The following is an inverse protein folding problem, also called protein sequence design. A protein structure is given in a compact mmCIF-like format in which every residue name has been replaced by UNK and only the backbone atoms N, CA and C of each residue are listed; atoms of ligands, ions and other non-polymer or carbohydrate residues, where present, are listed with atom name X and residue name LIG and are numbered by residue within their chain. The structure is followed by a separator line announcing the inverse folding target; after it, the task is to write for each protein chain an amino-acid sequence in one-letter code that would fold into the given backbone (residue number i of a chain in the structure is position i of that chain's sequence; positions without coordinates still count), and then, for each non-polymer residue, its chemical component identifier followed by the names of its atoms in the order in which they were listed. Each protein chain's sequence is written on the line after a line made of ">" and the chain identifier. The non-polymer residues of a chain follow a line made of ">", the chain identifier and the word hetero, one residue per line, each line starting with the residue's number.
data_IF_099638221889
#
_entry.id   IF_099638221889
#
_cell.length_a   1.000
_cell.length_b   1.000
_cell.length_c   1.000
_cell.angle_alpha   90.00
_cell.angle_beta   90.00
_cell.angle_gamma   90.00
#
_symmetry.space_group_name_H-M   'P 1'
#
loop_
_entity.id
_entity.type
_entity.pdbx_description
1 polymer ?
#
# COMPACT_ATOMS: atom_id res chain seq x y z
N UNK A 1 9.91 -31.08 -0.11
CA UNK A 1 8.75 -32.17 -0.52
C UNK A 1 8.02 -30.74 -0.99
N UNK A 2 7.32 -30.58 -2.14
CA UNK A 2 6.59 -29.82 -3.22
C UNK A 2 5.94 -28.88 -1.91
N UNK A 3 6.11 -27.73 -2.06
CA UNK A 3 5.52 -26.73 -1.24
C UNK A 3 3.57 -26.90 -1.79
N UNK A 4 2.97 -25.86 -1.12
CA UNK A 4 1.36 -25.77 -1.68
C UNK A 4 1.49 -24.72 -2.63
N UNK A 5 2.44 -24.27 -3.14
CA UNK A 5 2.80 -23.44 -4.27
C UNK A 5 3.36 -24.17 -5.41
N UNK A 6 4.00 -24.74 -5.44
CA UNK A 6 4.81 -26.12 -6.13
C UNK A 6 3.17 -27.32 -6.54
N UNK A 7 2.39 -27.55 -5.70
CA UNK A 7 1.24 -28.41 -5.84
C UNK A 7 0.17 -27.67 -6.64
N UNK A 8 0.50 -26.24 -6.58
CA UNK A 8 -1.20 -25.17 -7.40
C UNK A 8 -0.57 -24.81 -8.59
N UNK A 9 1.51 -24.82 -8.91
CA UNK A 9 1.85 -24.98 -10.87
C UNK A 9 1.52 -26.50 -10.94
N UNK A 10 1.63 -27.67 -10.35
CA UNK A 10 1.41 -28.56 -11.26
C UNK A 10 -0.23 -28.51 -11.38
N UNK A 11 -0.88 -28.22 -10.75
CA UNK A 11 -2.10 -28.68 -11.13
C UNK A 11 -2.79 -27.19 -11.96
N UNK A 12 -2.24 -26.20 -12.80
CA UNK A 12 -1.92 -25.68 -13.94
C UNK A 12 -2.73 -24.41 -13.28
N UNK A 13 -3.03 -24.07 -12.05
CA UNK A 13 -3.91 -22.76 -11.64
C UNK A 13 -3.30 -21.48 -12.01
N UNK A 14 -1.90 -21.24 -11.85
CA UNK A 14 -1.40 -20.32 -12.54
C UNK A 14 -0.68 -20.30 -14.49
N UNK A 15 -1.08 -19.14 -14.81
CA UNK A 15 -1.68 -19.02 -16.13
C UNK A 15 -0.61 -18.99 -16.86
N UNK A 16 1.34 -18.67 -16.83
CA UNK A 16 2.11 -18.71 -17.24
C UNK A 16 3.42 -18.91 -16.24
N UNK A 17 4.30 -18.87 -16.35
CA UNK A 17 5.41 -18.98 -15.79
C UNK A 17 6.14 -17.21 -15.08
N UNK A 18 5.30 -16.35 -15.39
CA UNK A 18 5.94 -15.01 -14.92
C UNK A 18 5.03 -14.83 -13.63
N UNK A 19 3.72 -14.64 -13.85
CA UNK A 19 2.72 -14.44 -12.68
C UNK A 19 3.09 -14.82 -10.87
N UNK A 20 3.20 -16.47 -11.00
CA UNK A 20 4.18 -16.71 -9.88
C UNK A 20 5.73 -16.35 -9.67
N UNK A 21 6.18 -15.88 -9.88
CA UNK A 21 8.13 -15.79 -10.58
C UNK A 21 6.91 -13.58 -9.65
N UNK A 22 6.70 -12.83 -10.16
CA UNK A 22 5.79 -11.53 -9.18
C UNK A 22 5.77 -11.59 -8.18
N UNK A 23 4.96 -12.40 -7.98
CA UNK A 23 3.92 -12.81 -6.77
C UNK A 23 4.91 -13.82 -5.52
N UNK A 24 6.03 -14.50 -5.88
CA UNK A 24 7.02 -15.12 -4.90
C UNK A 24 8.16 -13.67 -4.53
N UNK A 25 8.35 -12.99 -5.75
CA UNK A 25 8.80 -11.62 -5.46
C UNK A 25 8.38 -10.71 -4.79
N UNK A 26 7.02 -10.36 -4.69
CA UNK A 26 6.53 -9.59 -3.98
C UNK A 26 6.24 -10.09 -2.47
N UNK A 27 5.41 -11.59 -2.43
CA UNK A 27 6.23 -12.07 -1.03
C UNK A 27 7.17 -12.11 -0.44
N UNK A 28 8.31 -12.35 -1.31
CA UNK A 28 9.42 -12.59 -0.61
C UNK A 28 10.07 -11.51 -0.23
N UNK A 29 9.97 -10.10 -0.58
CA UNK A 29 10.05 -8.69 -0.55
C UNK A 29 9.35 -8.36 0.71
N UNK A 30 7.61 -8.88 0.95
CA UNK A 30 6.72 -8.15 1.55
C UNK A 30 7.35 -9.34 2.90
N UNK A 31 7.27 -10.76 2.89
CA UNK A 31 8.48 -11.67 4.09
C UNK A 31 9.63 -10.72 4.31
N UNK A 32 10.21 -10.51 3.43
CA UNK A 32 11.31 -10.14 4.26
C UNK A 32 11.39 -8.93 5.11
N UNK A 33 10.25 -7.60 4.55
CA UNK A 33 9.97 -6.52 5.19
C UNK A 33 9.64 -6.88 6.45
N UNK A 34 8.68 -7.85 6.75
CA UNK A 34 7.63 -8.29 7.86
C UNK A 34 8.62 -9.04 9.02
N UNK A 35 9.89 -10.01 8.78
CA UNK A 35 10.42 -10.74 9.41
C UNK A 35 11.83 -9.22 9.42
N UNK A 36 12.53 -8.25 9.01
CA UNK A 36 13.02 -7.10 9.49
C UNK A 36 12.26 -6.44 10.74
N UNK A 37 10.71 -6.07 10.36
CA UNK A 37 9.85 -5.32 11.44
C UNK A 37 10.18 -6.34 12.55
N UNK A 38 10.08 -7.46 12.77
CA UNK A 38 9.91 -8.44 13.70
C UNK A 38 11.03 -8.97 14.35
N UNK A 39 11.95 -8.49 13.77
CA UNK A 39 13.84 -8.46 14.50
C UNK A 39 14.20 -9.98 14.04
N UNK A 40 13.26 -10.49 13.25
CA UNK A 40 14.72 -11.49 12.59
C UNK A 40 15.00 -11.84 11.19
N UNK A 41 16.31 -10.94 11.29
CA UNK A 41 17.00 -10.44 10.40
C UNK A 41 17.71 -11.68 9.42
N UNK A 42 17.57 -12.90 10.44
CA UNK A 42 18.08 -13.91 10.08
C UNK A 42 17.51 -14.72 8.50
N UNK A 43 15.78 -14.64 9.30
CA UNK A 43 15.20 -15.12 8.26
C UNK A 43 14.60 -14.07 7.26
N UNK A 44 15.04 -12.83 7.32
CA UNK A 44 14.68 -11.68 6.46
C UNK A 44 15.38 -11.72 5.38
N UNK A 45 16.87 -11.83 5.33
CA UNK A 45 18.19 -12.41 4.81
C UNK A 45 17.68 -13.74 3.81
N UNK A 46 17.10 -14.53 4.31
CA UNK A 46 16.68 -15.94 3.02
C UNK A 46 15.57 -15.95 2.48
N UNK A 47 14.76 -14.78 2.95
CA UNK A 47 12.95 -14.27 2.15
C UNK A 47 14.39 -13.68 1.39
N UNK A 48 14.44 -12.61 1.26
CA UNK A 48 15.19 -11.48 0.12
C UNK A 48 16.07 -12.33 -0.88
N UNK A 49 16.95 -13.30 -0.37
CA UNK A 49 18.10 -13.90 -1.34
C UNK A 49 16.55 -15.27 -2.29
N UNK A 50 16.36 -15.54 -1.65
CA UNK A 50 15.03 -16.24 -2.33
C UNK A 50 14.44 -15.59 -3.11
N UNK A 51 14.05 -14.18 -3.03
CA UNK A 51 13.28 -13.23 -3.78
C UNK A 51 14.42 -12.83 -5.11
N UNK A 52 15.63 -12.33 -4.84
CA UNK A 52 16.38 -11.83 -5.15
C UNK A 52 16.91 -12.87 -6.53
N UNK A 53 17.54 -14.19 -6.11
CA UNK A 53 17.80 -15.18 -7.06
C UNK A 53 17.01 -15.40 -8.02
N UNK A 54 15.35 -15.18 -7.73
CA UNK A 54 14.38 -15.56 -9.04
C UNK A 54 14.46 -14.36 -9.19
N UNK A 55 14.57 -12.76 -9.43
CA UNK A 55 14.29 -11.68 -9.91
C UNK A 55 15.47 -11.17 -10.82
N UNK A 56 15.51 -11.60 -12.39
CA UNK A 56 16.51 -10.73 -13.04
C UNK A 56 15.90 -9.61 -13.94
N UNK A 57 16.80 -8.74 -14.40
CA UNK A 57 16.22 -7.76 -15.44
C UNK A 57 15.03 -6.79 -14.65
N UNK A 58 14.53 -5.79 -16.12
CA UNK A 58 13.73 -4.37 -16.02
C UNK A 58 12.81 -4.67 -15.00
N UNK A 59 11.94 -5.68 -14.58
CA UNK A 59 10.95 -5.98 -13.72
C UNK A 59 11.58 -5.78 -11.95
N UNK A 60 12.65 -5.96 -11.83
CA UNK A 60 13.05 -6.04 -10.43
C UNK A 60 13.28 -3.84 -10.30
N UNK A 61 14.18 -3.64 -11.85
CA UNK A 61 14.51 -2.31 -11.89
C UNK A 61 13.37 -1.69 -11.71
N UNK A 62 12.00 -1.75 -12.07
CA UNK A 62 11.00 -1.15 -11.81
C UNK A 62 10.35 -1.17 -10.12
N UNK A 63 10.32 -2.31 -9.79
CA UNK A 63 10.16 -2.53 -8.56
C UNK A 63 10.74 -1.88 -7.18
N UNK A 64 11.84 -1.80 -7.92
CA UNK A 64 13.09 -0.79 -6.89
C UNK A 64 13.14 0.45 -6.94
N UNK A 65 12.79 1.06 -8.29
CA UNK A 65 12.73 2.57 -8.21
C UNK A 65 11.52 3.00 -7.96
N UNK A 66 10.40 2.23 -7.79
CA UNK A 66 8.90 2.56 -6.83
C UNK A 66 9.24 3.14 -5.33
N UNK A 67 10.10 1.31 -5.02
CA UNK A 67 10.35 1.70 -3.59
C UNK A 67 10.69 2.84 -3.09
N UNK A 68 12.17 2.82 -4.19
CA UNK A 68 12.91 4.30 -3.92
C UNK A 68 12.43 5.40 -4.20
N UNK A 69 11.62 5.66 -5.02
CA UNK A 69 10.70 6.90 -4.65
C UNK A 69 9.59 6.75 -3.91
N UNK A 70 8.93 5.79 -3.15
CA UNK A 70 7.95 5.55 -2.09
C UNK A 70 8.74 5.23 -0.94
N UNK A 71 9.74 4.92 -0.50
CA UNK A 71 10.73 4.69 0.65
C UNK A 71 11.53 5.06 0.82
N UNK A 72 12.33 5.23 2.11
CA UNK A 72 13.20 5.77 2.61
C UNK A 72 14.37 4.67 2.62
N UNK A 73 14.66 4.46 1.23
CA UNK A 73 16.17 3.37 1.62
C UNK A 73 17.20 3.79 2.38
N UNK A 74 17.23 3.37 3.68
CA UNK A 74 18.51 3.44 4.29
C UNK A 74 19.29 2.23 4.55
N UNK A 75 20.12 1.91 3.99
CA UNK A 75 21.84 1.40 4.46
C UNK A 75 21.71 1.36 5.29
N UNK A 76 22.08 0.47 6.07
CA UNK A 76 22.27 0.36 7.31
C UNK A 76 23.31 -0.01 7.93
N UNK A 77 24.72 0.21 7.95
CA UNK A 77 26.32 0.40 7.56
C UNK A 77 26.62 -0.89 8.35
N UNK A 78 26.04 -1.10 9.92
CA UNK A 78 26.25 -2.30 10.70
C UNK A 78 25.44 -3.67 9.93
N UNK A 79 24.60 -3.84 9.17
CA UNK A 79 24.32 -5.14 8.89
C UNK A 79 25.14 -5.80 7.95
N UNK A 80 25.94 -7.15 8.45
CA UNK A 80 26.66 -7.96 7.71
C UNK A 80 26.41 -8.39 6.28
N UNK A 81 25.11 -7.98 5.99
CA UNK A 81 25.15 -8.27 4.84
C UNK A 81 25.01 -7.09 3.97
N UNK A 82 25.68 -7.49 3.15
CA UNK A 82 26.17 -6.28 2.15
C UNK A 82 25.08 -5.86 0.80
N UNK A 83 24.22 -6.02 1.68
CA UNK A 83 22.26 -5.73 0.56
C UNK A 83 21.83 -4.43 1.40
N UNK A 84 21.53 -3.71 0.31
CA UNK A 84 20.55 -2.66 0.65
C UNK A 84 19.70 -3.15 1.87
N UNK A 85 19.65 -2.34 2.96
CA UNK A 85 17.78 -2.93 3.39
C UNK A 85 17.41 -1.74 3.21
N UNK A 86 16.29 -2.63 2.72
CA UNK A 86 15.04 -1.26 2.14
C UNK A 86 13.85 -1.48 3.52
N UNK A 87 13.79 -0.61 4.36
CA UNK A 87 13.12 0.05 5.51
C UNK A 87 12.09 0.78 4.76
N UNK A 88 10.79 0.45 4.30
CA UNK A 88 9.52 0.86 4.04
C UNK A 88 9.59 1.35 5.33
N UNK A 89 9.76 2.81 5.92
CA UNK A 89 9.19 3.52 6.70
C UNK A 89 8.42 4.74 6.60
N UNK A 90 7.02 3.71 6.78
CA UNK A 90 5.56 4.37 6.50
C UNK A 90 5.39 4.90 8.15
N UNK A 91 5.42 6.16 8.34
CA UNK A 91 5.35 6.67 9.96
C UNK A 91 3.72 6.74 10.09
N UNK A 92 2.98 5.99 10.41
CA UNK A 92 1.95 6.15 11.16
C UNK A 92 1.96 6.92 12.41
N UNK A 93 1.78 8.16 12.34
CA UNK A 93 1.83 8.56 14.16
C UNK A 93 0.32 8.60 14.40
N UNK A 94 0.34 8.00 15.66
CA UNK A 94 -0.72 8.07 16.59
C UNK A 94 -1.19 8.84 17.52
N UNK A 95 -1.55 10.55 17.76
CA UNK A 95 -1.63 11.34 18.62
C UNK A 95 -2.48 10.96 19.47
N UNK A 96 -2.27 11.54 20.62
CA UNK A 96 -2.75 11.37 22.11
C UNK A 96 -4.55 11.07 22.34
N UNK A 97 -5.01 11.78 21.49
CA UNK A 97 -6.59 11.66 21.05
C UNK A 97 -7.25 10.13 20.33
N UNK A 98 -5.78 9.40 20.35
CA UNK A 98 -6.27 7.97 19.19
C UNK A 98 -6.95 6.91 21.08
N UNK A 99 -8.31 6.67 20.77
CA UNK A 99 -8.25 5.48 22.17
C UNK A 99 -8.27 4.40 21.73
N UNK A 100 -8.04 3.31 22.29
CA UNK A 100 -8.16 1.84 21.95
C UNK A 100 -7.25 1.12 22.49
N UNK A 101 -7.31 -0.43 23.05
CA UNK A 101 -6.26 -0.94 23.51
C UNK A 101 -5.16 -1.18 23.06
N UNK A 102 -3.87 -1.46 23.08
CA UNK A 102 -2.12 -1.00 22.35
C UNK A 102 -2.73 -2.50 21.30
N UNK A 103 -3.13 -3.34 21.78
CA UNK A 103 -3.42 -4.57 20.36
C UNK A 103 -4.44 -4.01 19.85
N UNK A 104 -5.23 -3.16 20.06
CA UNK A 104 -6.67 -3.06 18.97
C UNK A 104 -5.79 -1.46 18.04
N UNK A 105 -4.71 -0.81 18.50
CA UNK A 105 -4.43 0.00 17.98
C UNK A 105 -2.99 -0.78 16.48
N UNK A 106 -3.02 -1.74 17.84
CA UNK A 106 -1.61 -2.47 16.77
C UNK A 106 -2.30 -2.84 15.19
N UNK A 107 -3.13 -3.22 15.33
CA UNK A 107 -4.04 -3.72 14.41
C UNK A 107 -4.35 -2.95 13.26
N UNK A 108 -5.26 -1.88 14.00
CA UNK A 108 -5.20 -0.70 13.01
C UNK A 108 -4.48 -0.02 12.33
N UNK A 109 -3.05 -0.02 12.80
CA UNK A 109 -1.94 0.34 12.72
C UNK A 109 -1.79 -0.47 11.64
N UNK A 110 -1.86 -2.11 11.26
CA UNK A 110 -0.89 -2.68 10.45
C UNK A 110 -2.13 -2.36 9.07
N UNK A 111 -3.11 -2.42 9.51
CA UNK A 111 -4.36 -2.19 8.36
C UNK A 111 -3.86 -0.69 7.79
N UNK A 112 -3.37 -0.11 8.48
CA UNK A 112 -3.81 1.55 7.50
C UNK A 112 -2.19 1.33 6.81
N UNK A 113 -1.08 0.42 7.39
CA UNK A 113 0.00 0.08 6.63
C UNK A 113 -0.29 -0.30 5.38
N UNK A 114 -1.02 -1.59 5.28
CA UNK A 114 -1.08 -2.56 4.47
C UNK A 114 -2.00 -1.59 3.21
N UNK A 115 -2.80 -0.75 3.50
CA UNK A 115 -3.12 0.28 2.60
C UNK A 115 -2.53 1.05 1.90
N UNK A 116 -2.04 1.56 3.36
CA UNK A 116 -0.61 2.52 2.24
C UNK A 116 0.90 2.05 1.32
N UNK A 117 0.71 0.62 1.29
CA UNK A 117 1.69 -0.30 1.02
C UNK A 117 1.21 -0.64 -0.32
N UNK A 118 -0.32 -0.67 -0.66
CA UNK A 118 -1.19 -1.45 -1.47
C UNK A 118 -0.32 -0.50 -3.03
N UNK A 119 0.32 -0.40 -3.70
CA UNK A 119 0.42 -0.05 -5.19
C UNK A 119 -0.48 -0.36 -6.21
N UNK A 120 -1.19 0.80 -6.22
CA UNK A 120 -2.66 0.52 -7.07
C UNK A 120 -1.79 0.65 -8.46
N UNK A 121 -2.52 0.05 -9.66
CA UNK A 121 -2.20 -0.51 -10.76
C UNK A 121 -0.87 -1.14 -10.76
N UNK A 122 -0.82 -2.24 -10.00
CA UNK A 122 0.04 -3.03 -10.18
C UNK A 122 -0.82 -4.54 -10.06
N UNK A 123 -2.36 -4.58 -9.78
CA UNK A 123 -2.91 -5.58 -9.83
C UNK A 123 -4.71 -4.51 -9.82
N UNK A 124 -5.12 -5.80 -10.29
CA UNK A 124 -6.68 -5.28 -10.12
C UNK A 124 -7.59 -5.31 -8.82
N UNK A 125 -7.98 -4.58 -8.67
CA UNK A 125 -8.98 -4.15 -7.57
C UNK A 125 -10.18 -4.80 -7.46
N UNK A 126 -10.52 -5.46 -8.33
CA UNK A 126 -11.87 -6.38 -8.07
C UNK A 126 -11.14 -8.00 -8.16
N UNK A 127 -10.20 -8.19 -8.72
CA UNK A 127 -9.65 -9.55 -9.03
C UNK A 127 -8.38 -10.25 -8.60
N UNK A 128 -7.83 -9.05 -8.57
CA UNK A 128 -5.76 -9.52 -8.36
C UNK A 128 -5.30 -9.76 -9.01
N UNK A 129 -6.04 -10.09 -10.45
CA UNK A 129 -5.10 -10.10 -11.70
C UNK A 129 -4.27 -8.93 -12.08
N UNK A 130 -2.88 -9.39 -12.85
CA UNK A 130 -1.52 -8.45 -12.73
C UNK A 130 -1.23 -8.27 -13.98
N UNK A 131 -0.51 -7.20 -14.57
CA UNK A 131 -0.19 -6.99 -16.23
C UNK A 131 1.08 -7.62 -16.11
N UNK A 132 1.11 -8.72 -15.27
CA UNK A 132 2.55 -8.68 -15.20
C UNK A 132 3.41 -9.59 -16.53
N UNK A 133 2.34 -10.27 -16.92
CA UNK A 133 2.87 -11.13 -18.65
C UNK A 133 2.50 -10.71 -20.23
N UNK A 134 1.88 -9.14 -19.59
CA UNK A 134 1.25 -8.65 -20.71
C UNK A 134 -0.11 -8.62 -21.35
N UNK A 135 -0.76 -9.84 -20.85
CA UNK A 135 -2.13 -10.31 -21.22
C UNK A 135 -3.18 -9.75 -20.74
N UNK A 136 -2.93 -8.43 -19.63
CA UNK A 136 -4.07 -7.81 -19.18
C UNK A 136 -3.68 -6.29 -19.55
N UNK A 137 -3.94 -5.71 -19.70
CA UNK A 137 -3.96 -3.79 -19.51
C UNK A 137 -5.16 -3.16 -18.48
N UNK A 138 -4.05 -3.02 -17.32
CA UNK A 138 -5.26 -2.34 -16.03
C UNK A 138 -5.63 -0.89 -16.56
N UNK A 139 -6.83 -0.67 -16.32
CA UNK A 139 -7.48 0.66 -16.72
C UNK A 139 -8.27 1.27 -15.30
N UNK A 140 -7.41 2.68 -15.31
CA UNK A 140 -8.00 3.42 -13.83
C UNK A 140 -9.10 3.82 -14.06
N UNK A 141 -10.05 3.74 -12.96
CA UNK A 141 -11.73 4.22 -12.42
C UNK A 141 -11.30 6.04 -13.09
N UNK A 142 -11.99 5.94 -14.35
CA UNK A 142 -11.88 7.88 -14.53
C UNK A 142 -12.51 8.90 -13.64
N UNK A 143 -12.72 8.28 -12.50
CA UNK A 143 -13.28 9.52 -11.77
C UNK A 143 -12.10 9.79 -10.84
N UNK A 144 -11.67 8.41 -9.91
CA UNK A 144 -10.47 8.86 -8.85
C UNK A 144 -9.25 8.76 -9.27
N UNK A 145 -9.17 7.96 -10.62
CA UNK A 145 -7.60 7.74 -11.05
C UNK A 145 -6.62 6.63 -10.43
N UNK A 146 -7.47 6.49 -9.30
CA UNK A 146 -6.48 5.76 -8.38
C UNK A 146 -6.89 4.19 -8.20
N UNK A 147 -8.16 3.84 -8.38
CA UNK A 147 -8.59 2.13 -8.32
C UNK A 147 -8.18 2.20 -9.73
N UNK A 148 -7.59 0.78 -10.13
CA UNK A 148 -7.39 0.15 -11.25
C UNK A 148 -7.93 -1.41 -11.45
N UNK A 149 -8.79 -1.25 -12.92
CA UNK A 149 -9.70 -2.59 -13.13
C UNK A 149 -8.86 -3.12 -14.22
N UNK A 150 -8.91 -4.61 -14.52
CA UNK A 150 -9.02 -5.33 -15.89
C UNK A 150 -9.84 -5.23 -16.91
N UNK A 151 -10.59 -4.94 -16.61
CA UNK A 151 -12.19 -4.93 -16.87
C UNK A 151 -13.44 -3.81 -16.47
N UNK A 152 -14.42 -3.40 -17.44
CA UNK A 152 -15.57 -3.00 -17.14
C UNK A 152 -16.45 -3.94 -16.59
N UNK A 153 -16.25 -4.95 -16.13
CA UNK A 153 -17.05 -6.35 -15.34
C UNK A 153 -16.03 -6.25 -13.81
N UNK A 154 -15.25 -5.74 -13.34
CA UNK A 154 -14.50 -5.73 -12.57
C UNK A 154 -14.26 -4.63 -11.79
N UNK A 155 -14.98 -3.47 -12.52
CA UNK A 155 -14.62 -2.03 -12.16
C UNK A 155 -16.79 -2.16 -11.69
N UNK A 156 -17.24 -2.85 -12.09
CA UNK A 156 -18.81 -2.61 -11.83
C UNK A 156 -19.40 -3.53 -10.97
N UNK A 157 -18.32 -4.82 -10.98
CA UNK A 157 -18.10 -5.76 -9.64
C UNK A 157 -17.39 -5.34 -8.27
N UNK A 158 -16.47 -4.36 -8.65
CA UNK A 158 -16.13 -3.78 -7.19
C UNK A 158 -16.69 -2.69 -6.80
N UNK A 159 -18.18 -2.00 -7.55
CA UNK A 159 -18.36 -0.72 -7.49
C UNK A 159 -19.23 -0.55 -5.92
N UNK A 160 -19.57 -1.63 -5.38
CA UNK A 160 -20.40 -1.23 -4.20
C UNK A 160 -19.47 -1.00 -3.24
N UNK A 161 -18.35 -1.80 -2.87
CA UNK A 161 -16.72 -1.10 -2.24
C UNK A 161 -15.99 0.38 -2.50
N UNK A 162 -15.85 0.33 -3.82
CA UNK A 162 -15.49 1.07 -4.20
C UNK A 162 -15.75 2.58 -4.41
N UNK A 163 -17.03 2.64 -4.28
CA UNK A 163 -17.60 4.28 -4.21
C UNK A 163 -17.88 4.89 -3.17
N UNK A 164 -17.70 4.36 -2.20
CA UNK A 164 -17.15 5.16 -0.40
C UNK A 164 -16.05 5.94 -0.85
N UNK A 165 -14.87 5.15 -0.98
CA UNK A 165 -13.82 5.76 -1.52
C UNK A 165 -13.76 6.61 -3.11
N UNK A 166 -14.61 6.10 -3.96
CA UNK A 166 -14.16 7.23 -4.90
C UNK A 166 -14.93 8.41 -5.21
N UNK A 167 -13.76 9.38 -5.45
CA UNK A 167 -13.82 10.87 -5.04
C UNK A 167 -12.76 11.52 -6.03
N UNK A 168 -13.07 12.85 -7.06
CA UNK A 168 -12.31 13.16 -7.84
C UNK A 168 -10.78 13.86 -6.90
N UNK A 169 -9.69 13.05 -8.30
CA UNK A 169 -8.23 12.99 -7.55
C UNK A 169 -8.04 14.57 -6.86
N UNK A 170 -7.08 14.43 -5.89
CA UNK A 170 -7.28 16.07 -5.28
C UNK A 170 -8.46 16.27 -4.32
N UNK A 171 -9.69 15.63 -4.40
CA UNK A 171 -10.63 15.74 -3.20
C UNK A 171 -10.16 15.05 -1.93
N UNK A 172 -10.44 15.68 -0.94
CA UNK A 172 -10.32 14.81 0.26
C UNK A 172 -11.86 15.52 1.13
N UNK A 173 -11.88 14.84 2.42
CA UNK A 173 -13.00 15.31 3.48
C UNK A 173 -12.11 15.27 4.36
N UNK A 174 -12.13 15.81 5.61
CA UNK A 174 -11.92 16.14 6.79
C UNK A 174 -12.12 14.33 7.83
N UNK A 175 -11.14 14.30 8.51
CA UNK A 175 -10.47 12.63 8.90
C UNK A 175 -10.17 11.29 7.63
N UNK A 176 -10.30 12.04 6.49
CA UNK A 176 -9.59 10.74 5.64
C UNK A 176 -8.20 10.60 5.94
N UNK A 177 -7.48 9.63 5.85
CA UNK A 177 -6.25 8.85 5.98
C UNK A 177 -5.69 9.47 4.81
N UNK A 178 -4.55 10.17 4.50
CA UNK A 178 -4.02 10.47 3.38
C UNK A 178 -2.20 10.03 3.17
N UNK A 179 -2.08 9.48 2.21
CA UNK A 179 0.06 9.60 2.07
C UNK A 179 0.64 10.63 1.30
N UNK A 180 1.23 10.99 2.13
CA UNK A 180 2.27 12.03 1.31
C UNK A 180 3.71 11.75 0.53
N UNK A 181 3.38 12.23 -0.72
CA UNK A 181 3.83 11.76 -1.92
C UNK A 181 4.68 12.66 -2.79
N UNK A 182 5.68 12.58 -3.51
CA UNK A 182 6.37 13.51 -4.64
C UNK A 182 6.56 14.56 -3.82
N UNK A 183 6.97 14.72 -2.97
CA UNK A 183 7.60 15.95 -2.79
C UNK A 183 8.43 15.76 -2.68
N UNK A 184 9.51 17.32 -3.07
CA UNK A 184 10.57 17.08 -4.11
C UNK A 184 11.37 18.36 -2.83
N UNK A 185 10.98 19.13 -1.99
CA UNK A 185 11.59 19.84 -0.78
C UNK A 185 12.80 19.00 -0.08
N UNK A 186 13.54 19.69 -0.39
CA UNK A 186 14.94 19.00 0.64
C UNK A 186 14.39 19.22 2.39
N UNK A 187 14.20 20.53 2.14
CA UNK A 187 13.32 20.46 3.85
C UNK A 187 12.26 19.86 4.01
N UNK A 188 11.53 19.02 3.65
CA UNK A 188 10.57 18.55 3.49
C UNK A 188 10.49 16.42 3.30
N UNK A 189 11.63 16.29 3.10
CA UNK A 189 11.66 15.18 2.83
C UNK A 189 11.49 13.82 3.88
N UNK A 190 11.25 14.67 5.35
CA UNK A 190 10.49 13.77 6.69
C UNK A 190 9.21 13.50 6.59
N UNK A 191 8.81 14.36 5.78
CA UNK A 191 7.02 14.13 5.21
C UNK A 191 6.94 13.34 4.00
N UNK A 192 7.95 12.48 3.23
CA UNK A 192 7.73 11.66 2.33
C UNK A 192 6.50 10.81 3.00
N UNK A 193 6.17 9.52 2.45
CA UNK A 193 5.82 8.48 2.99
C UNK A 193 5.51 8.53 4.29
N UNK A 194 4.65 9.59 5.00
CA UNK A 194 4.38 9.62 6.24
C UNK A 194 2.16 9.56 5.46
N UNK A 195 1.62 8.78 6.67
CA UNK A 195 0.51 8.79 6.75
C UNK A 195 -0.37 9.91 7.56
N UNK A 196 -1.01 10.75 7.00
CA UNK A 196 -1.45 11.59 8.03
C UNK A 196 -2.56 11.82 7.65
N UNK A 197 -3.95 12.70 8.57
CA UNK A 197 -4.94 13.10 8.81
C UNK A 197 -5.79 14.05 7.91
N UNK A 198 -6.45 14.11 7.16
CA UNK A 198 -7.07 15.33 6.35
C UNK A 198 -7.74 16.33 7.53
N UNK A 199 -7.38 17.37 7.81
CA UNK A 199 -8.25 18.43 8.62
C UNK A 199 -9.02 19.35 7.94
N UNK A 200 -8.80 19.59 6.81
CA UNK A 200 -9.92 20.02 5.72
C UNK A 200 -8.91 21.08 4.74
N UNK A 201 -9.66 21.84 3.59
CA UNK A 201 -8.91 22.66 2.72
C UNK A 201 -8.39 24.32 3.86
N UNK A 202 -7.37 24.35 3.18
CA UNK A 202 -6.83 25.95 3.79
C UNK A 202 -7.81 27.20 2.91
N UNK A 203 -8.34 27.93 3.79
CA UNK A 203 -9.03 28.92 3.31
C UNK A 203 -8.58 29.40 2.47
N UNK A 204 -7.16 30.34 2.47
CA UNK A 204 -6.44 31.06 1.86
C UNK A 204 -5.77 30.85 0.67
N UNK A 205 -5.62 29.30 0.36
CA UNK A 205 -4.67 28.76 -0.34
C UNK A 205 -5.60 27.73 -1.15
N UNK A 206 -5.82 27.61 -2.22
CA UNK A 206 -7.03 26.91 -3.10
C UNK A 206 -5.98 25.56 -3.40
N UNK A 207 -6.61 24.63 -3.53
CA UNK A 207 -5.80 23.35 -3.80
C UNK A 207 -4.97 22.48 -2.39
N UNK A 208 -4.92 23.36 -1.25
CA UNK A 208 -4.08 22.83 -0.53
C UNK A 208 -4.97 22.34 0.85
N UNK A 209 -4.67 21.59 1.34
CA UNK A 209 -5.11 20.71 2.72
C UNK A 209 -4.24 20.65 3.59
N UNK A 210 -4.89 21.32 5.00
CA UNK A 210 -4.35 21.29 6.05
C UNK A 210 -4.28 19.57 6.42
N UNK A 211 -3.33 18.75 6.66
CA UNK A 211 -3.17 17.29 6.85
C UNK A 211 -2.43 17.45 8.44
N UNK A 212 -2.81 16.82 9.47
CA UNK A 212 -1.65 16.60 10.65
C UNK A 212 -1.56 15.08 10.98
N UNK A 213 -0.80 14.61 12.32
CA UNK A 213 -1.31 13.49 12.63
C UNK A 213 -2.25 12.85 13.13
N UNK A 214 -2.32 11.66 13.16
CA UNK A 214 -3.86 10.79 13.49
C UNK A 214 -3.76 11.24 14.62
N UNK A 215 -5.40 12.08 15.18
CA UNK A 215 -5.27 12.45 16.70
C UNK A 215 -4.46 13.78 17.05
N UNK A 216 -4.20 14.56 15.84
CA UNK A 216 -3.01 15.19 16.47
C UNK A 216 -4.02 16.53 17.11
N UNK A 217 -3.38 17.61 18.02
CA UNK A 217 -4.24 18.79 18.87
C UNK A 217 -4.09 19.54 17.52
N UNK A 218 -5.55 20.26 17.20
CA UNK A 218 -5.61 21.25 16.77
C UNK A 218 -4.82 22.41 16.73
N UNK A 219 -4.47 22.69 15.42
CA UNK A 219 -3.00 23.65 15.55
C UNK A 219 -1.98 23.30 15.26
N UNK A 220 -1.59 21.74 15.10
CA UNK A 220 -0.21 21.16 14.77
C UNK A 220 -0.26 20.55 13.16
N UNK A 221 -0.92 21.89 12.55
CA UNK A 221 -1.42 21.23 10.61
C UNK A 221 -0.10 22.22 10.27
N UNK A 222 0.04 21.26 9.27
CA UNK A 222 1.00 21.27 7.59
C UNK A 222 -0.24 21.16 6.82
N UNK A 223 0.14 22.35 5.94
CA UNK A 223 -0.02 22.41 4.36
C UNK A 223 0.22 21.95 3.29
N UNK A 224 -0.42 21.15 2.57
CA UNK A 224 0.06 20.25 1.10
C UNK A 224 -0.87 20.19 0.30
N UNK A 225 -0.02 20.41 -0.83
CA UNK A 225 -1.00 20.11 -2.15
C UNK A 225 -1.88 19.18 -2.38
N UNK A 226 -3.00 19.62 -2.61
CA UNK A 226 -3.61 17.75 -3.11
C UNK A 226 -3.16 17.07 -4.09
N UNK A 227 -2.14 17.52 -4.92
CA UNK A 227 -1.79 16.67 -6.32
C UNK A 227 -0.74 15.68 -5.31
N UNK A 228 -0.13 16.42 -3.80
CA UNK A 228 0.97 15.40 -3.44
C UNK A 228 0.12 14.46 -2.27
N UNK A 229 -1.15 14.17 -2.42
CA UNK A 229 -2.20 13.73 -1.63
C UNK A 229 -2.65 12.39 -2.08
N UNK A 230 -2.09 11.00 -1.34
CA UNK A 230 -2.87 10.16 -1.82
C UNK A 230 -3.88 9.30 -0.89
N UNK A 231 -5.02 9.18 -1.07
CA UNK A 231 -5.87 8.44 -0.26
C UNK A 231 -5.64 7.04 0.11
N UNK A 232 -5.10 7.01 1.40
CA UNK A 232 -5.49 5.80 1.64
C UNK A 232 -6.46 4.58 2.50
N UNK A 233 -6.96 5.55 3.06
CA UNK A 233 -8.30 5.57 3.91
C UNK A 233 -9.48 6.34 4.43
N UNK A 234 -10.58 6.34 3.65
CA UNK A 234 -11.85 7.13 4.03
C UNK A 234 -11.95 7.34 5.91
N UNK A 235 -12.56 8.55 5.93
CA UNK A 235 -13.16 8.37 7.59
C UNK A 235 -13.98 7.35 7.39
N UNK A 236 -15.08 6.73 7.10
CA UNK A 236 -15.72 5.86 7.06
C UNK A 236 -15.19 4.27 7.37
N UNK A 237 -14.54 4.33 6.50
CA UNK A 237 -13.64 3.11 6.97
C UNK A 237 -13.10 3.36 7.87
N UNK A 238 -12.07 3.75 8.08
CA UNK A 238 -11.52 4.25 9.25
C UNK A 238 -12.32 3.96 11.02
N UNK A 239 -13.38 4.82 10.71
CA UNK A 239 -14.28 4.74 11.91
C UNK A 239 -14.62 3.26 11.80
N UNK A 240 -15.16 2.20 10.86
CA UNK A 240 -15.63 1.00 11.06
C UNK A 240 -14.45 0.02 11.73
N UNK A 241 -13.35 0.67 11.21
CA UNK A 241 -12.19 -0.62 11.74
C UNK A 241 -12.42 0.02 12.47
N UNK A 242 -12.02 1.39 13.54
CA UNK A 242 -12.03 1.79 14.90
C UNK A 242 -12.94 1.55 15.90
N UNK A 243 -14.30 0.94 15.63
CA UNK A 243 -15.71 0.45 15.92
C UNK A 243 -14.93 -1.26 16.02
N UNK A 244 -13.90 -1.52 15.85
CA UNK A 244 -14.04 -2.98 15.52
C UNK A 244 -15.10 -3.63 14.80
N UNK A 245 -15.83 -3.31 13.89
CA UNK A 245 -16.61 -4.16 12.84
C UNK A 245 -15.73 -4.44 11.78
N UNK A 246 -15.63 -6.00 11.90
CA UNK A 246 -15.31 -6.66 11.04
C UNK A 246 -15.21 -6.44 9.69
N UNK A 247 -14.94 -5.52 8.81
CA UNK A 247 -14.45 -5.43 7.23
C UNK A 247 -14.34 -6.37 6.99
N UNK A 248 -15.22 -7.22 6.41
CA UNK A 248 -15.15 -8.75 5.88
C UNK A 248 -14.62 -8.71 4.42
N UNK A 249 -13.52 -7.89 4.08
CA UNK A 249 -13.31 -7.28 3.00
C UNK A 249 -13.19 -8.96 1.50
N UNK A 250 -14.50 -9.23 1.47
CA UNK A 250 -15.22 -10.69 0.86
C UNK A 250 -13.80 -11.28 0.13
N UNK A 251 -13.01 -12.19 0.93
CA UNK A 251 -12.57 -13.57 0.04
C UNK A 251 -12.68 -13.84 -1.15
N UNK A 252 -11.81 -13.96 -1.67
CA UNK A 252 -12.14 -13.47 -3.53
C UNK A 252 -13.03 -14.48 -3.51
N UNK A 253 -14.41 -14.44 -4.23
CA UNK A 253 -15.34 -15.11 -5.29
C UNK A 253 -14.39 -15.63 -6.34
N UNK A 254 -14.00 -17.44 -5.62
CA UNK A 254 -13.98 -18.21 -6.91
C UNK A 254 -14.53 -18.12 -8.26
N UNK A 255 -13.99 -17.79 -8.96
CA UNK A 255 -14.47 -17.72 -10.38
C UNK A 255 -14.79 -19.30 -11.18
N UNK A 256 -16.00 -19.83 -10.86
CA UNK A 256 -16.06 -20.97 -11.12
C UNK A 256 -16.69 -21.07 -12.40
N UNK A 257 -15.68 -21.22 -13.43
CA UNK A 257 -16.09 -21.19 -15.21
C UNK A 257 -17.17 -22.56 -15.35
N UNK A 258 -17.85 -21.76 -16.30
CA UNK A 258 -18.72 -22.52 -17.14
C UNK A 258 -18.45 -22.86 -18.52
#
# INVERSE_FOLDING_TARGET
>A
MPTGEDAAFERGILKNDVEPLLHRVQAGIAAYLILCLTGDLSAAVKSRRRAADRCTGELLDHALAHLTENCVLETHPDCACDGIVIAINFHVPFGPLVTGSAVHLHRVHDYILERALLIHGTTCDSCGASPADGSIRLKHCGRCEWAYFCSSACQKGAWELHRRACRPRGVFVADDLVRIAGVKSVDRQELKSRVVEVQGPVPDRPGRWAVAHIGAEPGQDMSIHGDKLFLVMTTDELKELLQGLVVDFGGGKTCDGA
#
